data_IF_815138050047
#
_entry.id   IF_815138050047
#
_cell.length_a   1.000
_cell.length_b   1.000
_cell.length_c   1.000
_cell.angle_alpha   90.00
_cell.angle_beta   90.00
_cell.angle_gamma   90.00
#
_symmetry.space_group_name_H-M   'P 1'
#
loop_
_entity.id
_entity.type
_entity.pdbx_description
1 polymer ?
#
# COMPACT_ATOMS: atom_id res chain seq x y z
N UNK A 1 9.44 5.35 50.81
CA UNK A 1 9.69 4.52 52.14
C UNK A 1 11.55 4.71 52.06
N UNK A 2 11.72 5.32 53.01
CA UNK A 2 13.40 5.01 53.19
C UNK A 2 13.41 4.22 54.34
N UNK A 3 15.36 3.63 54.82
CA UNK A 3 15.81 3.34 56.06
C UNK A 3 16.36 4.81 55.99
N UNK A 4 16.43 4.86 57.43
CA UNK A 4 17.13 6.48 58.62
C UNK A 4 17.67 5.72 59.69
N UNK A 5 19.11 5.83 60.11
CA UNK A 5 19.58 5.61 61.67
C UNK A 5 20.65 5.83 61.67
N UNK A 6 20.93 6.58 62.85
CA UNK A 6 22.18 7.35 63.15
C UNK A 6 23.43 6.39 63.57
N UNK A 7 23.48 4.97 63.80
CA UNK A 7 23.84 3.95 63.95
C UNK A 7 24.20 3.20 62.79
N UNK A 8 25.08 2.76 62.17
CA UNK A 8 25.60 1.48 60.85
C UNK A 8 24.96 0.24 61.62
N UNK A 9 24.95 -0.28 62.62
CA UNK A 9 24.63 -1.49 63.48
C UNK A 9 23.07 -1.84 63.60
N UNK A 10 22.15 -0.36 63.39
CA UNK A 10 20.58 -0.61 63.87
C UNK A 10 19.71 -0.19 61.92
N UNK A 11 20.41 -0.22 61.48
CA UNK A 11 20.08 0.33 60.06
C UNK A 11 19.01 -0.95 59.50
N UNK A 12 19.57 -1.99 59.81
CA UNK A 12 17.92 -3.19 59.35
C UNK A 12 17.24 -3.62 60.69
N UNK A 13 17.08 -2.77 61.41
CA UNK A 13 15.83 -2.51 62.36
C UNK A 13 14.46 -2.05 62.26
N UNK A 14 13.52 -2.97 62.52
CA UNK A 14 12.39 -2.02 61.98
C UNK A 14 11.97 -0.98 62.37
N UNK A 15 12.81 -0.30 63.27
CA UNK A 15 12.32 1.02 63.85
C UNK A 15 13.27 1.75 62.88
N UNK A 16 13.65 1.66 62.12
CA UNK A 16 15.07 2.58 61.06
C UNK A 16 14.19 2.66 59.73
N UNK A 17 12.97 2.19 60.13
CA UNK A 17 11.79 2.39 58.54
C UNK A 17 11.49 3.69 58.93
N UNK A 18 11.38 4.54 57.87
CA UNK A 18 10.53 5.36 57.99
C UNK A 18 9.75 6.05 56.65
N UNK A 19 7.95 6.10 56.93
CA UNK A 19 7.61 6.24 55.72
C UNK A 19 6.82 7.40 56.27
N UNK A 20 6.44 8.10 54.94
CA UNK A 20 5.31 9.67 54.82
C UNK A 20 4.72 9.62 53.84
N UNK A 21 3.26 9.84 54.15
CA UNK A 21 2.63 10.08 53.25
C UNK A 21 2.04 10.94 53.33
N UNK A 22 1.38 12.55 52.60
CA UNK A 22 0.88 13.49 52.94
C UNK A 22 0.61 13.78 51.60
N UNK A 23 -1.11 14.48 51.79
CA UNK A 23 -1.34 15.05 50.61
C UNK A 23 -0.35 16.29 49.90
N UNK A 24 0.02 16.47 49.20
CA UNK A 24 1.06 17.64 48.57
C UNK A 24 0.09 18.54 47.44
N UNK A 25 0.06 19.79 48.35
CA UNK A 25 -0.97 20.76 47.06
C UNK A 25 0.05 22.16 46.44
N UNK A 26 0.16 21.93 45.21
CA UNK A 26 1.07 22.48 44.71
C UNK A 26 0.09 23.93 43.88
N UNK A 27 0.22 24.62 44.05
CA UNK A 27 -0.26 25.96 43.62
C UNK A 27 0.77 27.15 43.36
N UNK A 28 0.52 27.41 41.92
CA UNK A 28 1.70 28.28 41.26
C UNK A 28 0.79 29.61 41.25
N UNK A 29 1.04 30.61 42.13
CA UNK A 29 0.45 31.84 42.43
C UNK A 29 0.62 32.96 41.61
N UNK A 30 1.91 32.97 40.86
CA UNK A 30 2.73 33.55 40.15
C UNK A 30 3.40 33.07 38.44
N UNK A 31 2.77 33.09 37.23
CA UNK A 31 3.16 32.53 36.57
C UNK A 31 3.40 33.66 35.19
N UNK A 32 3.53 35.10 35.68
CA UNK A 32 4.77 35.82 34.70
C UNK A 32 3.80 35.73 33.22
N UNK A 33 2.71 35.38 32.87
CA UNK A 33 1.98 35.58 32.04
C UNK A 33 2.12 33.65 30.78
N UNK A 34 2.81 33.18 31.61
CA UNK A 34 3.45 31.75 31.01
C UNK A 34 1.85 30.95 30.60
N UNK A 35 0.73 30.76 31.40
CA UNK A 35 -0.24 30.15 30.83
C UNK A 35 -0.62 30.68 29.90
N UNK A 36 -1.05 31.78 29.54
CA UNK A 36 -1.53 32.61 28.65
C UNK A 36 -0.53 32.25 27.17
N UNK A 37 0.41 32.41 27.36
CA UNK A 37 1.06 32.59 26.08
C UNK A 37 1.35 30.62 25.76
N UNK A 38 1.13 29.45 26.54
CA UNK A 38 0.92 28.32 26.66
C UNK A 38 -0.55 27.81 25.77
N UNK A 39 -1.30 29.01 26.00
CA UNK A 39 -2.66 28.56 25.41
C UNK A 39 -2.61 29.30 23.99
N UNK A 40 -1.71 30.00 23.91
CA UNK A 40 -1.47 31.18 22.39
C UNK A 40 -0.69 29.61 21.41
N UNK A 41 -0.17 29.11 22.14
CA UNK A 41 0.97 28.18 21.60
C UNK A 41 -0.02 26.77 21.13
N UNK A 42 -0.81 26.34 21.72
CA UNK A 42 -1.83 25.26 21.58
C UNK A 42 -2.68 25.39 20.75
N UNK A 43 -3.03 26.89 20.77
CA UNK A 43 -4.13 27.10 19.89
C UNK A 43 -3.63 27.48 18.52
N UNK A 44 -2.04 28.15 18.33
CA UNK A 44 -1.66 27.36 16.88
C UNK A 44 -0.59 26.24 16.84
N UNK A 45 -0.65 25.16 17.45
CA UNK A 45 -0.32 23.83 16.99
C UNK A 45 -1.98 23.45 16.57
N UNK A 46 -2.86 24.20 16.78
CA UNK A 46 -4.51 22.79 16.71
C UNK A 46 -4.51 23.89 14.85
N UNK A 47 -4.28 24.89 14.67
CA UNK A 47 -4.24 25.15 13.67
C UNK A 47 -3.57 24.63 12.32
N UNK A 48 -2.39 24.69 13.02
CA UNK A 48 -0.79 23.92 11.99
C UNK A 48 -1.40 21.98 11.84
N UNK A 49 -2.27 21.68 12.98
CA UNK A 49 -2.96 19.91 12.69
C UNK A 49 -3.97 20.61 12.04
N UNK A 50 -4.74 21.04 11.90
CA UNK A 50 -6.15 21.20 10.55
C UNK A 50 -5.19 21.70 9.62
N UNK A 51 -4.33 22.48 9.13
CA UNK A 51 -3.63 23.28 8.00
C UNK A 51 -3.06 21.25 7.34
N UNK A 52 -2.23 20.38 8.10
CA UNK A 52 -1.68 19.17 8.24
C UNK A 52 -2.80 18.34 7.00
N UNK A 53 -4.13 18.66 8.16
CA UNK A 53 -5.22 17.51 7.67
C UNK A 53 -5.37 17.61 6.55
N UNK A 54 -5.57 18.92 6.04
CA UNK A 54 -6.74 19.70 4.61
C UNK A 54 -5.09 19.26 4.08
N UNK A 55 -3.87 19.45 3.91
CA UNK A 55 -3.04 19.19 2.95
C UNK A 55 -3.09 17.66 2.72
N UNK A 56 -3.19 16.83 4.11
CA UNK A 56 -3.09 15.47 3.67
C UNK A 56 -4.32 14.57 2.62
N UNK A 57 -5.60 15.44 2.60
CA UNK A 57 -7.05 15.72 2.34
C UNK A 57 -6.75 15.80 0.71
N UNK A 58 -6.00 16.99 0.43
CA UNK A 58 -5.65 17.52 -0.80
C UNK A 58 -4.59 16.22 -1.74
N UNK A 59 -3.61 15.98 -1.29
CA UNK A 59 -2.63 15.04 -1.39
C UNK A 59 -3.28 13.84 -1.68
N UNK A 60 -4.02 13.29 -1.01
CA UNK A 60 -4.81 12.10 -1.19
C UNK A 60 -5.72 12.21 -2.68
N UNK A 61 -6.33 13.46 -2.69
CA UNK A 61 -7.49 13.44 -4.16
C UNK A 61 -6.04 12.97 -5.39
N UNK A 62 -5.23 14.25 -5.29
CA UNK A 62 -4.17 14.60 -6.26
C UNK A 62 -3.73 12.68 -6.53
N UNK A 63 -3.11 12.25 -5.64
CA UNK A 63 -2.93 10.97 -5.97
C UNK A 63 -3.82 9.75 -6.68
N UNK A 64 -5.34 9.83 -5.93
CA UNK A 64 -6.38 8.83 -6.80
C UNK A 64 -6.39 9.66 -8.52
N UNK A 65 -6.39 10.82 -8.85
CA UNK A 65 -6.88 11.94 -9.63
C UNK A 65 -5.72 11.16 -10.71
N UNK A 66 -4.23 11.39 -10.52
CA UNK A 66 -3.15 10.81 -11.16
C UNK A 66 -3.08 9.65 -11.64
N UNK A 67 -3.30 8.63 -10.58
CA UNK A 67 -3.44 7.16 -10.89
C UNK A 67 -4.28 6.69 -11.85
N UNK A 68 -5.70 7.56 -11.34
CA UNK A 68 -6.93 7.43 -12.16
C UNK A 68 -6.60 7.53 -14.05
N UNK A 69 -5.75 8.63 -14.47
CA UNK A 69 -5.22 8.89 -15.73
C UNK A 69 -4.32 8.19 -16.12
N UNK A 70 -3.84 7.95 -15.46
CA UNK A 70 -2.44 7.12 -15.34
C UNK A 70 -2.89 5.62 -16.07
N UNK A 71 -3.67 5.31 -15.26
CA UNK A 71 -4.33 3.93 -15.79
C UNK A 71 -5.38 3.85 -17.18
N UNK A 72 -6.16 5.05 -17.14
CA UNK A 72 -6.89 5.59 -18.37
C UNK A 72 -5.68 5.29 -19.71
N UNK A 73 -4.97 6.21 -19.49
CA UNK A 73 -4.59 6.44 -20.87
C UNK A 73 -3.42 4.96 -21.16
N UNK A 74 -2.88 4.15 -20.19
CA UNK A 74 -2.03 3.26 -20.14
C UNK A 74 -3.30 2.21 -20.96
N UNK A 75 -4.33 1.78 -20.55
CA UNK A 75 -5.34 1.29 -21.34
C UNK A 75 -5.58 1.41 -23.03
N UNK A 76 -5.12 2.73 -23.25
CA UNK A 76 -5.53 3.15 -24.56
C UNK A 76 -4.12 3.10 -25.37
N UNK A 77 -2.83 3.26 -24.61
CA UNK A 77 -2.02 2.83 -25.16
C UNK A 77 -1.90 1.10 -25.55
N UNK A 78 -1.89 0.26 -24.43
CA UNK A 78 -2.27 -0.80 -24.58
C UNK A 78 -3.19 -1.61 -25.95
N UNK A 79 -4.17 -0.78 -26.35
CA UNK A 79 -4.93 -1.18 -26.80
C UNK A 79 -4.38 -0.81 -28.45
N UNK A 80 -3.59 0.53 -28.26
CA UNK A 80 -2.94 0.78 -30.04
C UNK A 80 -1.45 0.00 -29.75
N UNK A 81 -0.68 -0.35 -28.90
CA UNK A 81 0.03 -1.45 -29.48
C UNK A 81 -0.13 -2.88 -29.72
N UNK A 82 -1.50 -3.01 -29.29
CA UNK A 82 -2.04 -4.66 -29.79
C UNK A 82 -2.46 -4.57 -30.92
N UNK A 83 -3.14 -3.56 -31.82
CA UNK A 83 -2.90 -3.14 -33.28
C UNK A 83 -1.89 -3.23 -33.77
N UNK A 84 -0.80 -2.14 -33.39
CA UNK A 84 0.37 -2.12 -33.98
C UNK A 84 0.96 -3.84 -34.19
N UNK A 85 1.07 -4.64 -33.03
CA UNK A 85 1.57 -5.79 -32.91
C UNK A 85 1.23 -6.65 -33.78
N UNK A 86 -0.42 -6.44 -34.25
CA UNK A 86 -1.08 -7.81 -35.15
C UNK A 86 -0.78 -7.24 -36.46
N UNK A 87 -0.30 -5.75 -36.94
CA UNK A 87 -0.25 -5.76 -37.80
C UNK A 87 1.27 -6.02 -38.41
N UNK A 88 1.97 -5.70 -37.30
CA UNK A 88 3.47 -6.14 -37.45
C UNK A 88 3.39 -7.54 -38.00
N UNK A 89 2.66 -8.17 -36.94
CA UNK A 89 2.63 -9.50 -37.68
C UNK A 89 2.73 -10.47 -38.58
N UNK A 90 1.14 -9.52 -39.16
CA UNK A 90 0.80 -9.61 -40.60
C UNK A 90 2.04 -9.51 -41.92
N UNK A 91 2.97 -8.01 -41.48
CA UNK A 91 3.60 -7.70 -42.07
C UNK A 91 5.18 -8.80 -42.24
N UNK A 92 5.07 -9.51 -41.33
CA UNK A 92 6.19 -10.20 -41.11
C UNK A 92 6.38 -11.63 -41.87
N UNK A 93 4.72 -12.33 -42.07
CA UNK A 93 4.30 -12.94 -42.40
C UNK A 93 4.12 -12.90 -44.11
N UNK A 94 3.82 -11.98 -44.40
CA UNK A 94 4.41 -10.98 -46.09
C UNK A 94 5.87 -11.22 -45.93
N UNK A 95 6.20 -10.47 -45.43
CA UNK A 95 8.13 -10.60 -46.19
C UNK A 95 8.50 -11.60 -46.23
N UNK A 96 7.93 -13.31 -45.25
CA UNK A 96 8.28 -14.52 -45.41
C UNK A 96 8.07 -14.66 -46.77
N UNK A 97 6.04 -14.34 -47.12
CA UNK A 97 5.87 -15.03 -48.11
C UNK A 97 6.63 -14.64 -49.23
N UNK A 98 7.15 -13.33 -49.64
CA UNK A 98 7.77 -12.92 -50.46
C UNK A 98 9.31 -12.77 -50.65
N UNK A 99 9.96 -13.33 -49.46
CA UNK A 99 10.94 -13.96 -49.58
C UNK A 99 11.36 -15.20 -50.36
N UNK A 100 10.39 -16.18 -49.81
CA UNK A 100 10.19 -17.23 -50.32
C UNK A 100 9.92 -17.96 -51.78
N UNK A 101 8.74 -16.47 -52.29
CA UNK A 101 8.70 -16.19 -53.43
C UNK A 101 10.14 -15.45 -54.76
N UNK A 102 10.99 -15.14 -53.88
CA UNK A 102 12.44 -14.46 -54.48
C UNK A 102 11.87 -13.22 -54.76
N UNK A 103 11.14 -12.66 -54.50
CA UNK A 103 10.92 -10.82 -54.91
C UNK A 103 11.49 -10.04 -53.73
N UNK A 104 12.22 -10.58 -52.61
CA UNK A 104 12.86 -9.89 -51.42
C UNK A 104 13.89 -10.23 -51.06
N UNK A 105 14.94 -9.60 -50.20
CA UNK A 105 16.19 -10.39 -49.61
C UNK A 105 15.43 -10.30 -48.46
N UNK A 106 16.49 -11.45 -48.04
CA UNK A 106 16.34 -11.83 -46.72
C UNK A 106 16.42 -11.18 -45.35
N UNK A 107 17.31 -9.88 -45.66
CA UNK A 107 17.06 -8.87 -44.47
C UNK A 107 15.47 -7.96 -44.38
N UNK A 108 15.05 -7.87 -45.52
CA UNK A 108 13.03 -7.73 -45.45
C UNK A 108 12.82 -8.58 -43.61
N UNK A 109 12.81 -9.80 -44.16
CA UNK A 109 12.66 -10.76 -43.43
C UNK A 109 12.60 -10.47 -41.87
N UNK A 110 13.97 -10.48 -41.94
CA UNK A 110 14.63 -10.09 -40.20
C UNK A 110 14.42 -8.52 -40.05
N UNK A 111 14.29 -7.81 -40.30
CA UNK A 111 13.55 -6.44 -40.21
C UNK A 111 12.38 -6.59 -39.43
N UNK A 112 11.45 -7.21 -40.33
CA UNK A 112 10.12 -6.89 -39.74
C UNK A 112 9.76 -7.72 -39.23
N UNK A 113 10.59 -9.19 -38.31
CA UNK A 113 10.74 -10.07 -37.86
C UNK A 113 11.25 -9.43 -36.12
N UNK A 114 12.45 -8.23 -36.52
CA UNK A 114 12.63 -7.24 -35.02
C UNK A 114 11.86 -6.43 -35.11
N UNK A 115 11.10 -6.04 -36.12
CA UNK A 115 9.62 -4.64 -35.59
C UNK A 115 8.84 -5.30 -34.62
N UNK A 116 8.20 -6.94 -35.23
CA UNK A 116 7.66 -7.63 -34.66
C UNK A 116 7.43 -7.63 -33.11
N UNK A 117 8.93 -8.18 -32.74
CA UNK A 117 9.43 -8.10 -31.60
C UNK A 117 9.72 -7.30 -30.54
N UNK A 118 9.95 -6.01 -30.83
CA UNK A 118 10.01 -4.74 -30.79
C UNK A 118 8.71 -4.43 -29.96
N UNK A 119 7.57 -4.56 -30.97
CA UNK A 119 5.87 -4.09 -30.68
C UNK A 119 5.64 -5.45 -29.25
N UNK A 120 5.86 -6.47 -29.61
CA UNK A 120 5.20 -7.90 -28.81
C UNK A 120 5.80 -7.15 -27.20
N UNK A 121 7.52 -7.00 -27.18
CA UNK A 121 7.39 -6.58 -25.84
C UNK A 121 7.37 -5.30 -24.89
N UNK A 122 6.95 -4.49 -26.09
CA UNK A 122 6.27 -2.93 -25.85
C UNK A 122 4.77 -3.04 -25.80
N UNK A 123 4.11 -4.33 -25.77
CA UNK A 123 2.60 -4.61 -25.65
C UNK A 123 2.63 -5.49 -23.94
N UNK A 124 3.42 -5.83 -23.95
CA UNK A 124 3.78 -7.18 -22.50
C UNK A 124 3.99 -6.01 -21.58
N UNK A 125 5.55 -5.18 -21.74
CA UNK A 125 5.30 -3.99 -20.86
C UNK A 125 3.98 -3.42 -20.44
N UNK A 126 3.10 -2.35 -21.53
CA UNK A 126 1.92 -2.31 -21.04
C UNK A 126 0.40 -3.06 -20.33
N UNK A 127 0.93 -4.22 -20.53
CA UNK A 127 0.20 -5.20 -19.83
C UNK A 127 0.52 -5.64 -18.51
N UNK A 128 1.55 -5.49 -18.01
CA UNK A 128 2.13 -5.24 -16.99
C UNK A 128 1.84 -3.89 -16.16
N UNK A 129 2.28 -2.70 -16.95
CA UNK A 129 1.97 -1.34 -16.53
C UNK A 129 0.44 -0.76 -16.16
N UNK A 130 -0.27 -1.85 -16.96
CA UNK A 130 -2.00 -1.77 -16.48
C UNK A 130 -2.53 -2.23 -15.47
N UNK A 131 -1.58 -3.51 -15.13
CA UNK A 131 -1.78 -4.33 -13.76
C UNK A 131 -1.21 -3.19 -12.82
N UNK A 132 -0.43 -2.76 -12.94
CA UNK A 132 0.36 -2.10 -12.23
C UNK A 132 -0.41 -0.89 -11.50
N UNK A 133 -0.68 -0.38 -12.48
CA UNK A 133 -1.56 0.84 -12.01
C UNK A 133 -3.17 0.62 -11.38
N UNK A 134 -3.82 -0.14 -12.14
CA UNK A 134 -4.84 -0.80 -11.28
C UNK A 134 -4.62 -1.33 -9.64
N UNK A 135 -3.57 -1.93 -9.28
CA UNK A 135 -3.18 -2.36 -7.96
C UNK A 135 -2.88 -0.94 -7.37
N UNK A 136 -2.47 0.01 -7.72
CA UNK A 136 -1.82 1.56 -7.52
C UNK A 136 -3.03 1.97 -7.06
N UNK A 137 -4.38 2.31 -7.62
CA UNK A 137 -5.83 2.80 -7.64
C UNK A 137 -5.94 1.90 -6.38
N UNK A 138 -5.90 1.03 -6.65
CA UNK A 138 -7.00 0.29 -5.31
C UNK A 138 -6.11 0.27 -3.70
N UNK A 139 -5.04 0.98 -4.20
CA UNK A 139 -4.33 1.26 -2.61
C UNK A 139 -4.25 2.62 -2.83
N UNK A 140 -4.71 3.69 -3.32
CA UNK A 140 -4.80 5.12 -3.41
C UNK A 140 -6.57 5.12 -3.03
N UNK A 141 -7.30 4.51 -3.31
CA UNK A 141 -8.14 4.28 -3.07
C UNK A 141 -8.87 3.51 -1.53
N UNK A 142 -7.96 3.36 -0.51
CA UNK A 142 -7.73 2.70 0.67
C UNK A 142 -8.01 1.43 0.24
N UNK A 143 -8.03 0.49 -0.28
CA UNK A 143 -8.48 -0.63 -0.54
C UNK A 143 -7.03 -1.83 -0.12
N UNK A 144 -7.54 -2.84 0.11
CA UNK A 144 -6.18 -4.09 0.29
C UNK A 144 -6.00 -3.78 2.00
N UNK A 145 -6.54 -3.63 2.85
CA UNK A 145 -6.31 -3.66 4.21
C UNK A 145 -7.34 -5.12 5.07
N UNK A 146 -8.25 -5.06 4.26
CA UNK A 146 -9.33 -6.55 4.19
C UNK A 146 -8.31 -7.71 5.05
N UNK A 147 -7.91 -7.73 5.70
CA UNK A 147 -7.19 -9.48 5.98
C UNK A 147 -7.43 -10.99 5.49
N UNK A 148 -7.16 -11.31 5.15
CA UNK A 148 -7.29 -12.47 3.96
C UNK A 148 -8.14 -13.59 5.06
N UNK A 149 -8.39 -13.36 6.43
CA UNK A 149 -8.18 -14.14 7.38
C UNK A 149 -9.59 -14.93 7.19
N UNK A 150 -10.60 -13.81 6.60
CA UNK A 150 -12.01 -14.48 6.45
C UNK A 150 -12.35 -15.66 5.37
N UNK A 151 -11.28 -16.19 4.42
CA UNK A 151 -11.75 -16.80 3.65
C UNK A 151 -11.38 -18.69 4.25
N UNK A 152 -10.36 -18.55 5.28
CA UNK A 152 -10.18 -19.88 6.29
C UNK A 152 -11.70 -20.80 6.50
N UNK A 153 -13.14 -19.54 6.53
CA UNK A 153 -14.29 -20.20 7.16
C UNK A 153 -15.00 -20.91 5.68
N UNK A 154 -14.74 -20.37 4.74
CA UNK A 154 -15.42 -21.34 3.73
C UNK A 154 -14.91 -22.48 2.56
N UNK A 155 -13.55 -23.10 3.69
CA UNK A 155 -12.54 -23.98 3.35
C UNK A 155 -13.11 -25.24 3.84
N UNK A 156 -13.88 -24.71 5.11
CA UNK A 156 -14.27 -25.88 6.42
C UNK A 156 -15.87 -26.20 6.06
N UNK A 157 -16.64 -25.38 5.75
CA UNK A 157 -18.75 -25.78 5.06
C UNK A 157 -18.34 -27.00 4.26
N UNK A 158 -17.44 -26.56 3.31
CA UNK A 158 -17.43 -27.90 1.86
C UNK A 158 -17.25 -29.29 2.23
N UNK A 159 -16.36 -28.82 3.19
CA UNK A 159 -15.82 -30.47 3.82
C UNK A 159 -16.47 -31.27 5.10
N UNK A 160 -16.88 -30.33 5.55
CA UNK A 160 -18.85 -31.66 5.99
C UNK A 160 -19.12 -31.74 5.36
N UNK A 161 -20.13 -31.11 4.11
CA UNK A 161 -20.87 -31.63 3.34
C UNK A 161 -21.19 -32.29 2.93
N UNK A 162 -19.52 -32.40 2.16
CA UNK A 162 -18.93 -33.92 1.40
C UNK A 162 -18.76 -35.27 2.68
N UNK A 163 -18.45 -35.28 3.87
CA UNK A 163 -18.43 -36.14 4.86
C UNK A 163 -20.33 -36.47 5.24
N UNK A 164 -21.14 -35.54 4.67
CA UNK A 164 -22.59 -35.69 5.27
C UNK A 164 -23.33 -36.67 4.15
N UNK A 165 -23.14 -36.34 3.04
CA UNK A 165 -22.98 -37.40 1.71
C UNK A 165 -22.58 -38.78 1.34
N UNK A 166 -21.14 -38.84 1.81
CA UNK A 166 -20.55 -39.79 2.00
C UNK A 166 -21.16 -41.07 2.96
N UNK A 167 -21.62 -40.54 4.36
CA UNK A 167 -22.66 -41.06 5.35
C UNK A 167 -23.55 -41.63 5.01
N UNK A 168 -24.45 -40.96 4.08
CA UNK A 168 -26.11 -40.91 3.31
C UNK A 168 -25.78 -42.06 1.89
N UNK A 169 -24.75 -42.75 1.77
CA UNK A 169 -24.62 -43.27 0.70
C UNK A 169 -24.16 -44.87 1.03
N UNK A 170 -24.25 -45.11 2.58
CA UNK A 170 -24.02 -46.08 3.33
C UNK A 170 -24.48 -47.01 4.21
N UNK A 171 -25.68 -46.55 3.94
CA UNK A 171 -27.34 -47.11 4.61
C UNK A 171 -27.85 -47.63 3.13
#
# INVERSE_FOLDING_TARGET
>A
IGLESLSSGDFFEWASRTWSIGPGVSWNIFHGGAIRQNIEVQTARQEQALIQYEAAVLRAQEEVENVLVAYAKEQLRRESLSKAATAAQRAALVAQDQYQAGLVDFNNVLDSQRSLLILQDELNQSDGAVISNLIRLYKALGGGWKSLSKDKDLGNGSKKDLAKQENLVRE
#
